data_IF_022731770538
#
_entry.id   IF_022731770538
#
_cell.length_a   1.000
_cell.length_b   1.000
_cell.length_c   1.000
_cell.angle_alpha   90.00
_cell.angle_beta   90.00
_cell.angle_gamma   90.00
#
_symmetry.space_group_name_H-M   'P 1'
#
loop_
_entity.id
_entity.type
_entity.pdbx_description
1 polymer ?
#
# COMPACT_ATOMS: atom_id res chain seq x y z
N UNK A 1 20.73 3.14 -5.45
CA UNK A 1 19.80 3.17 -7.32
C UNK A 1 18.58 3.84 -6.58
N UNK A 2 17.82 4.95 -7.10
CA UNK A 2 16.54 5.52 -6.31
C UNK A 2 15.42 4.68 -7.31
N UNK A 3 15.55 4.52 -8.62
CA UNK A 3 14.35 4.12 -9.52
C UNK A 3 14.21 2.70 -9.24
N UNK A 4 15.17 1.40 -8.78
CA UNK A 4 14.27 0.28 -8.24
C UNK A 4 13.54 0.51 -7.09
N UNK A 5 14.06 1.28 -5.87
CA UNK A 5 13.50 1.37 -5.03
C UNK A 5 11.88 1.76 -4.72
N UNK A 6 11.43 2.94 -6.00
CA UNK A 6 10.62 3.49 -6.60
C UNK A 6 9.60 2.63 -6.97
N UNK A 7 10.14 1.47 -8.05
CA UNK A 7 9.29 0.99 -8.89
C UNK A 7 8.69 0.11 -7.88
N UNK A 8 9.80 -0.53 -6.96
CA UNK A 8 9.17 -1.26 -5.72
C UNK A 8 8.03 -0.77 -4.67
N UNK A 9 8.15 0.51 -4.50
CA UNK A 9 7.40 0.92 -3.64
C UNK A 9 6.02 1.05 -4.36
N UNK A 10 6.03 1.39 -6.00
CA UNK A 10 4.70 1.33 -6.56
C UNK A 10 3.88 0.44 -6.72
N UNK A 11 4.50 -0.86 -7.43
CA UNK A 11 4.08 -2.64 -7.05
C UNK A 11 3.66 -2.48 -5.66
N UNK A 12 4.11 -2.52 -4.30
CA UNK A 12 3.92 -2.57 -3.38
C UNK A 12 2.87 -1.88 -3.11
N UNK A 13 2.37 -0.88 -3.68
CA UNK A 13 1.59 0.44 -2.91
C UNK A 13 0.07 -0.55 -3.73
N UNK A 14 0.17 -0.67 -4.90
CA UNK A 14 -0.64 -1.23 -5.67
C UNK A 14 -1.33 -2.37 -5.71
N UNK A 15 -0.11 -3.55 -5.08
CA UNK A 15 -0.58 -4.83 -4.26
C UNK A 15 -1.78 -4.90 -3.12
N UNK A 16 -0.94 -4.13 -2.13
CA UNK A 16 -1.69 -3.45 -1.33
C UNK A 16 -3.21 -2.81 -1.35
N UNK A 17 -3.42 -1.79 -2.18
CA UNK A 17 -4.70 -1.65 -2.89
C UNK A 17 -5.71 -2.22 -3.41
N UNK A 18 -5.11 -3.46 -4.67
CA UNK A 18 -5.85 -3.99 -5.20
C UNK A 18 -6.32 -5.32 -4.08
N UNK A 19 -5.27 -6.10 -3.34
CA UNK A 19 -5.93 -6.82 -2.10
C UNK A 19 -6.84 -6.60 -1.22
N UNK A 20 -6.85 -5.22 -0.67
CA UNK A 20 -8.01 -4.62 -0.03
C UNK A 20 -9.04 -3.95 -0.84
N UNK A 21 -9.26 -4.04 -2.06
CA UNK A 21 -10.44 -3.73 -2.87
C UNK A 21 -10.64 -5.23 -2.97
N UNK A 22 -10.16 -5.93 -3.39
CA UNK A 22 -10.41 -7.63 -3.67
C UNK A 22 -11.34 -8.14 -2.17
N UNK A 23 -10.75 -7.52 -0.76
CA UNK A 23 -10.94 -8.16 0.15
C UNK A 23 -12.21 -7.87 0.77
N UNK A 24 -12.74 -6.03 0.43
CA UNK A 24 -13.73 -5.40 1.08
C UNK A 24 -14.49 -5.84 -0.09
N UNK A 25 -14.43 -6.15 -1.21
CA UNK A 25 -15.58 -6.00 -2.30
C UNK A 25 -16.36 -7.54 -1.91
N UNK A 26 -18.07 -7.33 -2.31
CA UNK A 26 -18.75 -8.89 -1.65
C UNK A 26 -19.27 -9.16 -3.41
N UNK A 27 -19.29 -10.50 -3.49
CA UNK A 27 -19.24 -11.03 -4.84
C UNK A 27 -20.84 -11.09 -4.78
N UNK A 28 -20.99 -10.82 -6.41
CA UNK A 28 -19.77 -10.75 -7.76
C UNK A 28 -19.54 -9.50 -7.88
N UNK A 29 -18.20 -9.08 -7.87
CA UNK A 29 -17.88 -7.65 -7.98
C UNK A 29 -16.50 -7.11 -9.24
N UNK A 30 -17.02 -7.18 -10.46
CA UNK A 30 -16.01 -6.82 -11.27
C UNK A 30 -15.25 -5.31 -11.10
N UNK A 31 -15.73 -4.57 -10.22
CA UNK A 31 -15.29 -3.82 -10.52
C UNK A 31 -14.08 -3.28 -9.64
N UNK A 32 -13.22 -4.66 -8.81
CA UNK A 32 -11.76 -4.62 -7.92
C UNK A 32 -10.53 -3.60 -8.49
N UNK A 33 -10.58 -4.08 -9.56
CA UNK A 33 -9.27 -3.31 -10.72
C UNK A 33 -9.17 -2.01 -11.03
N UNK A 34 -10.64 -1.62 -11.74
CA UNK A 34 -11.17 -0.12 -11.74
C UNK A 34 -10.95 0.83 -10.68
N UNK A 35 -11.43 -0.02 -9.26
CA UNK A 35 -11.52 0.30 -8.05
C UNK A 35 -10.00 0.82 -8.26
N UNK A 36 -9.10 -0.03 -7.96
CA UNK A 36 -7.85 -0.33 -7.23
C UNK A 36 -7.03 1.01 -8.03
N UNK A 37 -7.18 0.51 -9.66
CA UNK A 37 -6.40 1.52 -10.27
C UNK A 37 -7.07 3.43 -9.91
N UNK A 38 -8.42 3.57 -9.73
CA UNK A 38 -9.33 4.78 -9.14
C UNK A 38 -8.53 5.05 -7.88
N UNK A 39 -8.24 4.26 -7.16
CA UNK A 39 -7.55 4.50 -5.89
C UNK A 39 -5.70 5.31 -6.02
N UNK A 40 -4.98 3.86 -6.56
CA UNK A 40 -4.05 3.90 -6.81
C UNK A 40 -3.23 5.06 -7.80
N UNK A 41 -4.20 5.38 -8.51
CA UNK A 41 -3.43 6.29 -9.78
C UNK A 41 -2.90 7.91 -9.34
N UNK A 42 -3.77 8.53 -8.55
CA UNK A 42 -3.74 9.79 -8.07
C UNK A 42 -2.81 9.81 -6.77
N UNK A 43 -3.25 9.30 -6.00
CA UNK A 43 -1.95 8.64 -4.97
C UNK A 43 -0.47 8.46 -5.47
N UNK A 44 -0.31 7.49 -6.32
CA UNK A 44 1.01 7.36 -6.89
C UNK A 44 1.40 8.52 -7.71
N UNK A 45 0.55 9.59 -8.61
CA UNK A 45 0.77 10.70 -9.30
C UNK A 45 1.49 11.51 -8.28
N UNK A 46 0.49 11.81 -7.25
CA UNK A 46 1.15 12.71 -5.72
C UNK A 46 2.95 12.78 -5.61
N UNK A 47 2.54 11.11 -5.46
CA UNK A 47 3.99 10.74 -5.10
C UNK A 47 5.05 11.10 -5.72
N UNK A 48 4.97 10.52 -6.54
CA UNK A 48 6.07 10.89 -8.13
C UNK A 48 5.96 12.06 -8.48
N UNK A 49 5.24 13.25 -8.29
CA UNK A 49 5.20 14.47 -8.81
C UNK A 49 6.08 15.25 -7.47
N UNK A 50 5.55 14.57 -6.41
CA UNK A 50 6.45 15.48 -5.23
C UNK A 50 7.84 14.68 -5.47
N UNK A 51 8.29 13.76 -5.85
CA UNK A 51 9.46 13.31 -5.57
C UNK A 51 10.18 13.99 -6.58
N UNK A 52 9.54 14.30 -8.24
CA UNK A 52 10.15 14.74 -9.07
C UNK A 52 10.68 16.37 -8.50
N UNK A 53 10.23 16.99 -7.53
CA UNK A 53 9.89 18.18 -7.35
C UNK A 53 10.89 18.36 -5.89
N UNK A 54 10.78 17.45 -5.46
CA UNK A 54 12.35 17.34 -4.43
C UNK A 54 13.88 17.08 -4.99
N UNK A 55 13.47 16.37 -5.87
CA UNK A 55 15.05 15.79 -6.88
C UNK A 55 15.51 17.74 -7.41
N UNK A 56 14.96 18.40 -8.36
CA UNK A 56 14.77 19.80 -8.14
C UNK A 56 15.05 20.31 -7.53
N UNK A 57 14.64 20.25 -6.29
CA UNK A 57 14.46 21.34 -5.60
C UNK A 57 15.86 20.88 -4.65
N UNK A 58 16.37 20.11 -3.91
CA UNK A 58 17.05 19.62 -3.07
C UNK A 58 17.89 19.06 -3.29
N UNK A 59 18.00 17.91 -4.60
CA UNK A 59 19.34 17.29 -4.88
C UNK A 59 19.61 17.92 -6.32
N UNK A 60 19.45 19.20 -7.16
CA UNK A 60 19.89 20.46 -7.88
C UNK A 60 19.89 19.65 -9.34
N UNK A 61 19.33 18.74 -9.33
CA UNK A 61 19.16 17.67 -10.67
C UNK A 61 18.35 19.13 -11.72
N UNK A 62 18.60 18.89 -13.26
CA UNK A 62 17.48 19.62 -13.85
C UNK A 62 16.09 19.48 -14.22
N UNK A 63 15.37 20.42 -14.21
CA UNK A 63 13.81 19.65 -14.67
C UNK A 63 13.30 18.86 -15.46
N UNK A 64 14.16 19.10 -16.99
CA UNK A 64 14.74 17.86 -17.86
C UNK A 64 14.75 16.50 -17.56
N UNK A 65 15.90 16.27 -16.72
CA UNK A 65 16.31 14.68 -16.20
C UNK A 65 15.49 14.48 -15.13
N UNK A 66 14.88 15.28 -14.51
CA UNK A 66 13.43 14.71 -13.31
C UNK A 66 12.29 14.36 -13.97
N UNK A 67 11.86 15.20 -15.21
CA UNK A 67 11.09 14.81 -16.27
C UNK A 67 11.15 13.45 -16.79
N UNK A 68 12.12 12.58 -17.29
CA UNK A 68 12.78 11.21 -17.89
C UNK A 68 12.46 10.54 -16.69
N UNK A 69 12.97 10.83 -15.90
CA UNK A 69 12.77 10.35 -14.53
C UNK A 69 11.41 9.20 -14.12
N UNK A 70 10.76 10.82 -14.15
CA UNK A 70 9.43 10.45 -14.00
C UNK A 70 8.08 9.44 -14.45
N UNK A 71 8.90 9.84 -15.99
CA UNK A 71 8.31 8.89 -16.85
C UNK A 71 8.13 7.07 -16.30
N UNK A 72 9.36 6.85 -16.05
CA UNK A 72 9.14 5.14 -15.92
C UNK A 72 8.83 5.05 -14.54
N UNK A 73 8.34 6.02 -13.25
CA UNK A 73 8.36 6.18 -12.05
C UNK A 73 6.94 6.09 -11.84
N UNK A 74 6.06 6.83 -12.65
CA UNK A 74 4.76 6.67 -12.59
C UNK A 74 4.58 5.79 -13.84
N UNK A 75 5.30 5.88 -14.82
CA UNK A 75 4.30 5.56 -16.09
C UNK A 75 4.56 3.76 -15.70
N UNK A 76 5.44 3.07 -15.04
CA UNK A 76 5.41 1.82 -15.26
C UNK A 76 4.20 1.17 -14.38
N UNK A 77 4.52 1.77 -13.02
CA UNK A 77 3.42 1.17 -11.69
C UNK A 77 1.60 1.60 -12.58
N UNK A 78 1.77 2.93 -12.83
CA UNK A 78 0.23 3.26 -13.96
C UNK A 78 0.17 1.89 -14.90
N UNK A 79 0.92 1.56 -16.04
CA UNK A 79 0.78 0.33 -17.21
C UNK A 79 0.11 -0.96 -16.18
N UNK A 80 1.09 -0.83 -14.81
CA UNK A 80 0.63 -2.48 -14.13
C UNK A 80 -0.62 -2.34 -13.45
N UNK A 81 -1.18 -1.00 -12.90
CA UNK A 81 -2.47 -0.86 -12.37
C UNK A 81 -3.67 -0.94 -13.59
N UNK A 82 -3.09 -0.36 -15.43
CA UNK A 82 -4.50 -0.43 -16.29
C UNK A 82 -4.10 -1.92 -16.67
N UNK A 83 -3.21 -2.73 -16.44
CA UNK A 83 -3.37 -4.29 -16.96
C UNK A 83 -4.28 -4.96 -15.83
N UNK A 84 -3.97 -4.68 -14.41
CA UNK A 84 -4.44 -5.22 -13.24
C UNK A 84 -6.01 -4.96 -13.53
N UNK A 85 -6.81 -4.04 -14.09
CA UNK A 85 -7.57 -3.46 -14.51
C UNK A 85 -8.14 -4.18 -15.43
N UNK A 86 -7.81 -4.22 -16.34
CA UNK A 86 -8.12 -5.03 -17.49
C UNK A 86 -8.30 -6.64 -17.38
N UNK A 87 -7.30 -7.24 -16.94
CA UNK A 87 -7.14 -8.61 -16.19
C UNK A 87 -8.18 -9.24 -15.27
N UNK A 88 -8.55 -8.17 -14.41
CA UNK A 88 -9.64 -8.24 -13.29
C UNK A 88 -11.14 -8.24 -14.16
N UNK A 89 -10.59 -7.35 -15.26
CA UNK A 89 -12.08 -7.37 -15.94
C UNK A 89 -12.54 -8.29 -17.14
N UNK A 90 -11.75 -8.58 -17.78
CA UNK A 90 -12.16 -9.75 -18.80
C UNK A 90 -11.31 -11.16 -18.27
N UNK A 91 -10.34 -11.46 -17.46
CA UNK A 91 -10.28 -12.82 -17.05
C UNK A 91 -10.79 -13.76 -15.80
N UNK A 92 -11.63 -12.93 -14.97
CA UNK A 92 -12.38 -13.17 -13.59
C UNK A 92 -13.68 -13.27 -13.91
N UNK A 93 -14.07 -14.87 -14.09
CA UNK A 93 -15.71 -15.20 -13.54
C UNK A 93 -16.36 -14.13 -12.02
N UNK A 94 -17.08 -13.13 -12.21
CA UNK A 94 -17.53 -13.00 -10.83
C UNK A 94 -16.48 -11.70 -10.30
N UNK A 95 -15.61 -11.80 -11.07
CA UNK A 95 -14.29 -11.01 -10.46
C UNK A 95 -13.53 -11.14 -9.38
N UNK A 96 -12.42 -10.66 -9.13
CA UNK A 96 -11.13 -11.00 -8.32
C UNK A 96 -11.63 -10.56 -6.66
N UNK A 97 -12.23 -11.23 -6.30
CA UNK A 97 -12.81 -11.09 -5.15
C UNK A 97 -12.43 -12.65 -3.90
N UNK A 98 -11.98 -11.99 -3.27
CA UNK A 98 -11.42 -13.12 -2.29
C UNK A 98 -12.12 -13.21 -0.66
N UNK A 99 -12.63 -14.30 -1.03
CA UNK A 99 -13.68 -14.79 0.17
C UNK A 99 -13.18 -16.28 0.57
N UNK A 100 -12.15 -16.85 0.15
CA UNK A 100 -11.48 -17.47 1.02
C UNK A 100 -9.90 -17.45 1.93
N UNK A 101 -9.15 -17.79 2.62
CA UNK A 101 -8.10 -17.30 2.91
C UNK A 101 -7.94 -15.56 3.19
N UNK A 102 -8.97 -14.83 3.76
CA UNK A 102 -9.01 -13.66 3.98
C UNK A 102 -7.83 -13.54 4.13
N UNK A 103 -7.76 -13.65 6.01
CA UNK A 103 -6.47 -13.59 7.05
C UNK A 103 -5.24 -13.49 6.36
N UNK A 104 -4.68 -14.53 5.53
CA UNK A 104 -3.40 -14.21 5.04
C UNK A 104 -3.37 -13.25 3.62
N UNK A 105 -4.55 -12.88 3.09
CA UNK A 105 -4.39 -12.19 1.88
C UNK A 105 -4.17 -10.46 2.96
N UNK A 106 -5.29 -10.17 3.94
CA UNK A 106 -5.34 -9.30 4.56
C UNK A 106 -3.85 -8.65 5.23
N UNK A 107 -3.02 -9.95 6.01
CA UNK A 107 -1.94 -9.42 6.36
C UNK A 107 -0.60 -9.17 5.26
N UNK A 108 -0.62 -9.83 3.88
CA UNK A 108 0.43 -9.51 2.66
C UNK A 108 -0.55 -8.34 2.36
N UNK A 109 -1.38 -7.90 2.16
CA UNK A 109 -1.85 -6.37 1.74
C UNK A 109 -1.15 -5.70 2.62
N UNK A 110 -1.24 -5.62 4.53
CA UNK A 110 -0.74 -4.95 5.94
C UNK A 110 0.77 -4.80 5.53
N UNK A 111 1.63 -6.06 4.97
CA UNK A 111 2.92 -6.11 4.76
C UNK A 111 3.53 -5.50 3.60
N UNK A 112 2.21 -5.11 2.06
CA UNK A 112 2.85 -4.25 0.78
C UNK A 112 2.55 -3.31 1.14
N UNK A 113 1.61 -2.63 2.21
CA UNK A 113 1.11 -0.92 2.53
C UNK A 113 2.53 -0.82 3.25
N UNK A 114 2.42 -1.67 4.35
CA UNK A 114 4.17 -1.05 5.09
C UNK A 114 5.39 -1.23 4.30
N UNK A 115 5.68 -1.89 3.77
CA UNK A 115 6.64 -1.89 2.95
C UNK A 115 6.69 -1.00 1.63
N UNK A 116 5.58 -0.13 1.27
CA UNK A 116 5.36 0.67 0.37
C UNK A 116 5.63 2.11 1.40
N UNK A 117 5.06 1.87 2.45
CA UNK A 117 4.98 3.25 3.21
C UNK A 117 6.61 3.62 3.79
N UNK A 118 7.25 2.54 3.86
CA UNK A 118 8.89 1.99 4.39
C UNK A 118 9.32 2.44 3.52
N UNK A 119 9.76 2.67 1.54
CA UNK A 119 10.48 3.23 1.22
C UNK A 119 9.93 4.75 0.60
N UNK A 120 8.52 4.83 0.62
CA UNK A 120 8.25 5.78 0.08
C UNK A 120 8.87 6.98 1.21
N UNK A 121 8.27 6.54 2.36
CA UNK A 121 9.16 7.49 3.30
C UNK A 121 11.06 8.32 3.30
N UNK A 122 11.88 7.03 2.99
CA UNK A 122 13.14 6.72 3.06
C UNK A 122 13.19 7.76 1.22
N UNK A 123 12.45 7.64 0.27
CA UNK A 123 12.45 8.26 -1.15
C UNK A 123 11.83 9.74 -1.34
N UNK A 124 10.83 9.68 0.14
CA UNK A 124 10.62 11.44 -0.17
C UNK A 124 11.82 12.21 1.10
N UNK A 125 12.87 11.72 1.50
CA UNK A 125 13.55 12.87 3.01
C UNK A 125 14.91 12.58 2.24
N UNK A 126 15.53 13.92 2.28
CA UNK A 126 16.31 14.56 2.26
C UNK A 126 17.56 13.68 2.51
N UNK A 127 17.40 13.33 3.57
CA UNK A 127 18.62 12.61 4.31
C UNK A 127 17.93 11.57 5.13
N UNK A 128 18.06 10.84 4.14
CA UNK A 128 17.23 9.39 4.73
C UNK A 128 18.32 8.89 5.85
N UNK A 129 17.38 7.86 6.52
CA UNK A 129 18.38 6.95 7.73
C UNK A 129 17.53 6.26 7.94
N UNK A 130 17.29 4.97 8.10
CA UNK A 130 16.54 3.79 8.18
C UNK A 130 15.99 3.96 9.58
N UNK A 131 16.29 4.41 10.53
CA UNK A 131 15.22 4.30 11.51
C UNK A 131 14.19 5.76 11.58
N UNK A 132 14.75 6.66 10.85
CA UNK A 132 13.32 7.72 10.57
C UNK A 132 12.39 7.12 9.46
N UNK A 133 12.54 6.48 8.87
CA UNK A 133 11.75 6.04 7.58
C UNK A 133 11.13 5.48 8.36
N UNK A 134 11.57 4.48 9.35
CA UNK A 134 10.90 3.19 9.92
C UNK A 134 9.81 3.82 10.88
N UNK A 135 9.97 4.88 11.59
CA UNK A 135 9.43 5.37 12.23
C UNK A 135 8.37 6.30 11.71
N UNK A 136 8.51 7.07 10.51
CA UNK A 136 7.51 7.40 10.10
C UNK A 136 6.47 6.11 9.36
N UNK A 137 7.27 5.32 8.93
CA UNK A 137 6.02 3.97 8.40
C UNK A 137 5.28 3.33 9.19
N UNK A 138 5.56 3.40 10.66
CA UNK A 138 5.14 2.98 11.67
C UNK A 138 3.75 3.90 12.32
N UNK A 139 3.99 5.46 12.05
CA UNK A 139 3.65 6.47 12.17
C UNK A 139 1.97 6.53 11.44
N UNK A 140 2.30 6.05 10.26
CA UNK A 140 1.66 6.29 9.10
C UNK A 140 0.63 5.36 9.28
N UNK A 141 0.68 3.95 9.00
CA UNK A 141 0.48 2.51 8.92
C UNK A 141 -0.16 2.60 10.00
N UNK A 142 0.38 2.18 11.09
CA UNK A 142 -0.59 1.68 12.49
C UNK A 142 -2.12 2.23 12.63
N UNK A 143 -1.93 3.84 12.23
CA UNK A 143 -3.45 4.49 12.64
C UNK A 143 -4.30 4.12 11.24
N UNK A 144 -3.71 4.08 9.97
CA UNK A 144 -4.11 3.88 8.84
C UNK A 144 -4.78 2.28 8.57
N UNK A 145 -4.22 1.12 9.37
CA UNK A 145 -4.40 0.09 9.15
C UNK A 145 -5.40 -0.43 10.30
N UNK A 146 -5.51 0.41 11.39
CA UNK A 146 -6.34 0.35 12.33
C UNK A 146 -8.08 0.54 11.43
N UNK A 147 -8.15 1.58 10.75
CA UNK A 147 -9.28 2.27 10.17
C UNK A 147 -9.68 1.21 9.00
N UNK A 148 -8.69 0.20 8.44
CA UNK A 148 -8.69 -0.50 7.29
C UNK A 148 -9.10 -1.97 8.23
N UNK A 149 -9.27 -1.97 9.21
CA UNK A 149 -8.92 -3.33 9.82
C UNK A 149 -10.95 -3.00 10.75
N UNK A 150 -11.26 -1.68 10.88
CA UNK A 150 -12.46 -1.68 11.44
C UNK A 150 -13.38 -1.57 10.18
N UNK A 151 -13.14 -1.22 8.93
CA UNK A 151 -14.03 -1.53 8.15
C UNK A 151 -14.07 -2.70 7.74
N UNK A 152 -13.13 -4.29 7.94
CA UNK A 152 -13.22 -5.44 7.44
C UNK A 152 -14.01 -5.81 9.04
N UNK A 153 -14.04 -5.26 10.18
CA UNK A 153 -14.85 -5.68 10.71
C UNK A 153 -16.35 -5.25 10.56
N UNK A 154 -16.47 -3.80 9.88
CA UNK A 154 -17.67 -3.45 10.06
C UNK A 154 -18.36 -4.49 8.66
N UNK A 155 -17.67 -5.13 7.55
CA UNK A 155 -18.12 -5.91 6.70
C UNK A 155 -18.52 -7.32 7.14
N UNK A 156 -17.48 -7.86 7.82
CA UNK A 156 -17.64 -9.17 8.68
C UNK A 156 -19.16 -9.18 10.03
N UNK A 157 -19.41 -8.39 9.92
CA UNK A 157 -20.86 -8.14 11.09
C UNK A 157 -22.02 -7.76 10.16
N UNK A 158 -21.74 -6.61 9.29
CA UNK A 158 -23.20 -6.06 8.26
C UNK A 158 -23.08 -6.83 7.05
N UNK A 159 -22.10 -7.23 6.43
CA UNK A 159 -22.35 -8.29 5.05
C UNK A 159 -22.33 -9.71 5.65
N UNK A 160 -21.27 -10.45 6.37
CA UNK A 160 -21.46 -11.51 6.27
C UNK A 160 -22.34 -12.00 7.44
N UNK A 161 -22.74 -11.35 8.43
CA UNK A 161 -23.78 -11.73 9.59
C UNK A 161 -23.11 -12.28 10.69
N UNK A 162 -21.95 -12.11 11.21
CA UNK A 162 -21.32 -12.39 12.15
C UNK A 162 -21.41 -11.28 13.36
N UNK A 163 -21.46 -11.72 14.70
CA UNK A 163 -21.58 -10.93 15.92
C UNK A 163 -20.34 -9.80 15.93
N UNK A 164 -20.73 -8.91 16.85
CA UNK A 164 -19.25 -7.77 16.91
C UNK A 164 -18.29 -8.83 17.82
N UNK A 165 -18.89 -9.45 18.87
CA UNK A 165 -17.63 -10.35 19.88
C UNK A 165 -17.46 -11.10 19.01
N UNK A 166 -18.07 -12.03 17.76
CA UNK A 166 -16.93 -13.32 16.94
C UNK A 166 -15.71 -12.19 15.91
N UNK A 167 -16.02 -11.09 15.64
CA UNK A 167 -15.26 -10.40 15.09
C UNK A 167 -14.11 -9.77 16.05
N UNK A 168 -14.20 -9.37 16.82
CA UNK A 168 -13.54 -8.24 17.95
C UNK A 168 -12.36 -9.38 18.21
N UNK A 169 -11.57 -10.36 18.10
CA UNK A 169 -10.62 -11.39 18.01
C UNK A 169 -10.01 -11.08 16.70
N UNK A 170 -10.85 -11.33 16.08
CA UNK A 170 -10.17 -11.40 14.37
C UNK A 170 -9.36 -10.16 13.99
N UNK A 171 -10.12 -8.75 14.51
CA UNK A 171 -10.00 -8.08 14.56
C UNK A 171 -8.82 -7.36 15.00
N UNK A 172 -8.95 -7.93 16.21
CA UNK A 172 -7.15 -7.54 17.26
C UNK A 172 -6.44 -8.83 16.08
N UNK A 173 -6.52 -9.50 15.90
CA UNK A 173 -4.95 -9.96 15.17
C UNK A 173 -4.96 -9.43 13.94
N UNK A 174 -5.88 -9.03 12.71
CA UNK A 174 -5.43 -8.33 11.44
C UNK A 174 -5.04 -6.99 12.16
N UNK A 175 -4.97 -6.37 13.12
CA UNK A 175 -4.61 -4.90 13.50
C UNK A 175 -2.91 -5.63 14.23
N UNK A 176 -2.85 -6.45 15.10
CA UNK A 176 -1.56 -6.97 15.77
C UNK A 176 -0.49 -7.04 14.77
N UNK A 177 -0.81 -7.80 13.86
CA UNK A 177 0.33 -8.75 12.80
C UNK A 177 1.03 -7.35 12.17
N UNK A 178 0.50 -6.50 11.29
CA UNK A 178 0.87 -5.55 10.52
C UNK A 178 1.94 -4.57 11.40
N UNK A 179 1.29 -4.34 12.51
CA UNK A 179 0.98 -3.18 13.47
C UNK A 179 2.34 -3.89 14.54
N UNK A 180 2.96 -4.70 14.75
CA UNK A 180 3.83 -5.02 15.07
C UNK A 180 4.92 -5.20 14.38
N UNK A 181 4.93 -6.03 13.12
CA UNK A 181 5.92 -5.40 12.19
C UNK A 181 6.45 -3.88 12.02
N UNK A 182 5.91 -3.35 11.84
CA UNK A 182 6.18 -1.76 11.66
C UNK A 182 6.72 -1.33 13.11
N UNK A 183 6.01 -1.57 14.09
CA UNK A 183 7.06 -1.21 15.13
C UNK A 183 8.23 -1.85 15.67
N UNK A 184 8.27 -3.38 15.55
CA UNK A 184 9.70 -3.88 15.66
C UNK A 184 10.70 -3.99 14.71
N UNK A 185 10.23 -3.17 13.39
CA UNK A 185 11.31 -2.64 12.09
C UNK A 185 11.92 -1.25 13.21
N UNK A 186 11.35 -0.41 13.29
CA UNK A 186 11.48 0.89 13.84
C UNK A 186 11.95 0.81 15.31
N UNK A 187 12.03 -0.13 16.02
CA UNK A 187 12.44 -0.67 17.20
C UNK A 187 13.98 -1.04 16.71
N UNK A 188 14.07 -2.11 15.84
CA UNK A 188 15.37 -2.81 15.27
C UNK A 188 16.34 -1.64 14.94
N UNK A 189 15.45 -0.40 13.90
CA UNK A 189 16.56 0.41 13.15
C UNK A 189 17.13 1.60 13.89
N UNK A 190 16.17 1.57 15.29
CA UNK A 190 16.62 2.77 16.45
C UNK A 190 17.98 2.34 17.16
N UNK A 191 18.25 0.94 17.27
CA UNK A 191 19.11 0.01 17.96
C UNK A 191 20.56 -0.35 16.85
N UNK A 192 20.38 -0.20 15.54
CA UNK A 192 21.58 -0.16 15.30
C UNK A 192 22.20 1.40 14.74
N UNK A 193 21.44 2.10 14.66
CA UNK A 193 22.15 3.61 14.63
C UNK A 193 22.25 4.25 15.93
N UNK A 194 22.70 3.49 16.85
CA UNK A 194 23.47 4.30 18.27
C UNK A 194 25.29 3.50 18.17
#
# INVERSE_FOLDING_TARGET
>A
MRLPRFLLAGVLLLAAVFLLTSLFAQPPFHGVGVTAAAVFLPVWCVISVVNARLGVVSAGYRPAEEALVLLPVFGVPAVLAGLGWLASSTLWDGGPVIQTGRAPALFAAGLALWGAILLIAGLLTRKPSPARSAATAAAVLVPLWVLLCLVNLTIGVLAAGYTVAEEIPVFLLNVAVPAAVAVAAWGLARRTAS
#
